data_IF_049967275664
#
_entry.id   IF_049967275664
#
_cell.length_a   1.000
_cell.length_b   1.000
_cell.length_c   1.000
_cell.angle_alpha   90.00
_cell.angle_beta   90.00
_cell.angle_gamma   90.00
#
_symmetry.space_group_name_H-M   'P 1'
#
loop_
_entity.id
_entity.type
_entity.pdbx_description
1 polymer ?
#
# COMPACT_ATOMS: atom_id res chain seq x y z
N UNK A 1 -5.39 55.83 -5.50
CA UNK A 1 -4.62 55.36 -3.83
C UNK A 1 -5.72 54.41 -3.33
N UNK A 2 -6.83 55.13 -3.19
CA UNK A 2 -8.15 54.01 -1.93
C UNK A 2 -8.42 52.64 -2.97
N UNK A 3 -8.16 53.08 -4.67
CA UNK A 3 -8.80 51.54 -5.12
C UNK A 3 -8.00 51.02 -5.15
N UNK A 4 -6.51 50.76 -4.80
CA UNK A 4 -5.32 49.97 -4.88
C UNK A 4 -5.35 49.11 -3.56
N UNK A 5 -5.70 49.94 -2.28
CA UNK A 5 -6.03 49.60 -0.85
C UNK A 5 -7.01 48.20 -1.07
N UNK A 6 -7.96 48.70 -1.50
CA UNK A 6 -9.35 47.73 -1.90
C UNK A 6 -8.81 46.46 -3.00
N UNK A 7 -8.34 46.65 -3.44
CA UNK A 7 -7.82 45.49 -4.61
C UNK A 7 -6.57 44.63 -3.95
N UNK A 8 -5.56 45.09 -3.34
CA UNK A 8 -4.79 44.14 -2.67
C UNK A 8 -5.60 43.72 -0.84
N UNK A 9 -6.28 43.89 -0.30
CA UNK A 9 -7.18 43.68 0.73
C UNK A 9 -8.19 42.42 0.06
N UNK A 10 -8.92 42.75 -0.96
CA UNK A 10 -9.52 41.58 -1.98
C UNK A 10 -8.52 40.43 -2.45
N UNK A 11 -7.61 40.43 -2.91
CA UNK A 11 -6.59 39.86 -3.15
C UNK A 11 -6.08 38.62 -2.24
N UNK A 12 -5.72 39.34 -1.09
CA UNK A 12 -5.02 38.45 0.56
C UNK A 12 -6.31 37.99 0.93
N UNK A 13 -8.07 38.33 0.93
CA UNK A 13 -9.39 37.63 1.36
C UNK A 13 -9.36 36.53 0.65
N UNK A 14 -9.18 36.63 -0.99
CA UNK A 14 -9.42 35.33 -2.06
C UNK A 14 -7.75 34.36 -1.93
N UNK A 15 -6.79 34.21 -1.74
CA UNK A 15 -6.00 34.04 -1.06
C UNK A 15 -6.67 32.86 -0.04
N UNK A 16 -6.61 33.61 1.00
CA UNK A 16 -7.38 32.47 2.69
C UNK A 16 -8.41 31.72 1.93
N UNK A 17 -9.00 32.16 1.42
CA UNK A 17 -10.54 31.20 0.90
C UNK A 17 -9.95 30.16 0.04
N UNK A 18 -8.68 30.32 -0.71
CA UNK A 18 -8.63 28.79 -1.35
C UNK A 18 -7.66 28.27 -0.26
N UNK A 19 -6.91 28.10 0.89
CA UNK A 19 -6.60 27.38 1.78
C UNK A 19 -7.72 26.63 2.36
N UNK A 20 -8.43 27.50 2.13
CA UNK A 20 -9.79 26.63 3.09
C UNK A 20 -11.13 25.82 2.99
N UNK A 21 -10.53 25.31 1.63
CA UNK A 21 -11.22 24.22 0.71
C UNK A 21 -10.55 22.94 0.46
N UNK A 22 -9.38 22.97 1.34
CA UNK A 22 -9.03 21.51 1.23
C UNK A 22 -10.06 20.67 2.33
N UNK A 23 -10.52 19.61 2.05
CA UNK A 23 -11.44 18.86 2.93
C UNK A 23 -10.73 17.63 2.37
N UNK A 24 -9.83 17.41 3.32
CA UNK A 24 -8.61 16.15 3.98
C UNK A 24 -10.24 14.82 4.85
N UNK A 25 -10.03 14.04 4.35
CA UNK A 25 -10.33 12.91 4.55
C UNK A 25 -9.67 11.91 5.07
N UNK A 26 -9.65 12.05 6.53
CA UNK A 26 -8.55 11.13 6.54
C UNK A 26 -8.90 9.28 7.41
N UNK A 27 -8.76 8.40 6.71
CA UNK A 27 -9.31 7.18 6.61
C UNK A 27 -8.84 6.90 8.88
N UNK A 28 -9.90 6.65 9.41
CA UNK A 28 -10.00 6.09 11.00
C UNK A 28 -10.26 4.61 10.55
N UNK A 29 -9.15 4.05 10.91
CA UNK A 29 -9.23 2.66 11.20
C UNK A 29 -9.45 2.09 12.69
N UNK A 30 -9.25 3.40 13.39
CA UNK A 30 -9.49 2.66 15.14
C UNK A 30 -10.14 2.65 15.65
N UNK A 31 -11.64 3.03 15.34
CA UNK A 31 -12.71 2.25 15.86
C UNK A 31 -13.04 1.23 15.57
N UNK A 32 -13.40 0.31 16.55
CA UNK A 32 -13.40 -1.13 16.53
C UNK A 32 -14.53 -1.50 16.21
N UNK A 33 -14.63 -2.80 15.50
CA UNK A 33 -15.55 -3.72 14.30
C UNK A 33 -15.84 -4.97 15.27
N UNK A 34 -17.69 -5.03 16.63
CA UNK A 34 -17.82 -5.91 17.57
C UNK A 34 -18.74 -6.94 16.88
N UNK A 35 -18.66 -8.09 17.07
CA UNK A 35 -19.75 -8.97 16.98
C UNK A 35 -20.06 -9.61 18.29
N UNK A 36 -20.95 -10.80 18.75
CA UNK A 36 -21.37 -11.57 19.76
C UNK A 36 -20.31 -12.06 20.71
N UNK A 37 -19.07 -12.57 19.14
CA UNK A 37 -18.29 -13.28 20.32
C UNK A 37 -16.54 -12.81 19.75
N UNK A 38 -16.70 -11.58 20.11
CA UNK A 38 -15.55 -10.76 20.40
C UNK A 38 -15.64 -9.53 19.07
N UNK A 39 -14.29 -9.00 18.64
CA UNK A 39 -13.72 -7.98 17.34
C UNK A 39 -13.43 -8.98 16.79
N UNK A 40 -13.39 -8.45 15.25
CA UNK A 40 -13.10 -8.79 14.33
C UNK A 40 -11.57 -7.88 14.21
N UNK A 41 -10.43 -8.42 13.42
CA UNK A 41 -9.51 -8.21 13.34
C UNK A 41 -9.44 -7.30 12.18
N UNK A 42 -9.74 -7.27 11.13
CA UNK A 42 -9.43 -6.47 10.13
C UNK A 42 -10.60 -5.80 9.71
N UNK A 43 -11.48 -5.16 10.20
CA UNK A 43 -12.64 -4.68 9.79
C UNK A 43 -13.06 -3.89 8.47
N UNK A 44 -11.87 -3.25 8.38
CA UNK A 44 -11.60 -1.94 7.45
C UNK A 44 -10.45 -2.24 6.43
N UNK A 45 -10.34 -3.52 6.20
CA UNK A 45 -9.73 -3.61 4.90
C UNK A 45 -10.30 -3.99 3.69
N UNK A 46 -12.00 -3.26 3.62
CA UNK A 46 -12.41 -3.34 2.81
C UNK A 46 -12.77 -4.22 1.30
N UNK A 47 -12.71 -5.53 2.66
CA UNK A 47 -13.32 -6.77 1.96
C UNK A 47 -12.44 -7.36 0.23
N UNK A 48 -12.34 -8.53 0.54
CA UNK A 48 -11.46 -9.21 -0.86
C UNK A 48 -12.12 -10.07 -1.74
N UNK A 49 -12.14 -9.53 -3.24
CA UNK A 49 -12.99 -10.31 -4.36
C UNK A 49 -12.17 -11.40 -4.75
N UNK A 50 -11.26 -11.25 -5.12
CA UNK A 50 -10.36 -12.41 -6.30
C UNK A 50 -8.93 -11.92 -5.11
N UNK A 51 -8.04 -12.89 -4.10
CA UNK A 51 -6.87 -13.03 -3.57
C UNK A 51 -6.29 -13.19 -4.49
N UNK A 52 -5.10 -12.79 -4.32
CA UNK A 52 -3.69 -13.86 -4.88
C UNK A 52 -2.57 -13.64 -3.83
N UNK A 53 -2.19 -14.57 -3.14
CA UNK A 53 -1.35 -14.69 -1.96
C UNK A 53 0.14 -14.54 -2.28
N UNK A 54 0.78 -14.13 -1.90
CA UNK A 54 2.17 -14.27 -1.66
C UNK A 54 2.89 -14.42 -0.38
N UNK A 55 3.82 -14.82 -0.49
CA UNK A 55 4.75 -14.69 1.40
C UNK A 55 5.92 -13.98 0.93
N UNK A 56 6.68 -12.33 1.57
CA UNK A 56 7.47 -11.93 1.11
C UNK A 56 7.78 -11.00 2.72
N UNK A 57 9.34 -11.24 3.25
CA UNK A 57 9.85 -9.85 4.28
C UNK A 57 9.88 -8.58 3.57
N UNK A 58 8.60 -8.26 4.15
CA UNK A 58 8.30 -6.55 4.12
C UNK A 58 9.21 -5.74 4.40
N UNK A 59 9.78 -5.97 6.08
CA UNK A 59 10.16 -4.91 6.69
C UNK A 59 11.87 -5.27 7.27
N UNK A 60 12.53 -6.35 6.83
CA UNK A 60 13.75 -7.26 6.59
C UNK A 60 13.83 -8.36 8.12
N UNK A 61 12.95 -8.19 8.87
CA UNK A 61 13.10 -8.97 9.99
C UNK A 61 13.42 -10.48 9.64
N UNK A 62 13.32 -11.04 8.59
CA UNK A 62 13.36 -12.28 8.19
C UNK A 62 13.12 -13.48 8.44
N UNK A 63 11.23 -12.96 8.80
CA UNK A 63 10.50 -13.67 8.88
C UNK A 63 9.32 -13.37 7.58
N UNK A 64 8.92 -14.14 6.98
CA UNK A 64 7.59 -13.83 5.65
C UNK A 64 6.54 -13.03 6.44
N UNK A 65 5.90 -12.06 5.39
CA UNK A 65 4.73 -11.64 5.97
C UNK A 65 3.82 -12.15 4.38
N UNK A 66 2.56 -11.15 5.16
CA UNK A 66 1.36 -12.01 3.66
C UNK A 66 1.33 -10.42 3.00
N UNK A 67 1.60 -10.65 1.77
CA UNK A 67 1.16 -9.88 1.01
C UNK A 67 -0.34 -10.28 -0.10
N UNK A 68 -1.19 -9.73 -0.21
CA UNK A 68 -2.76 -10.20 -0.61
C UNK A 68 -2.93 -8.95 -2.08
N UNK A 69 -2.49 -9.73 -3.21
CA UNK A 69 -3.04 -8.98 -4.08
C UNK A 69 -5.15 -9.16 -4.26
N UNK A 70 -5.56 -8.61 -4.92
CA UNK A 70 -7.09 -8.36 -4.71
C UNK A 70 -7.07 -7.94 -6.46
N UNK A 71 -6.96 -8.72 -7.08
CA UNK A 71 -7.04 -8.68 -8.58
C UNK A 71 -7.64 -7.65 -9.65
N UNK A 72 -8.97 -7.74 -8.79
CA UNK A 72 -10.35 -7.23 -9.16
C UNK A 72 -10.17 -5.31 -8.84
N UNK A 73 -9.71 -5.10 -7.61
CA UNK A 73 -9.40 -3.90 -7.31
C UNK A 73 -7.74 -2.88 -8.20
N UNK A 74 -6.97 -4.18 -8.68
CA UNK A 74 -5.27 -3.80 -8.88
C UNK A 74 -4.74 -3.44 -7.32
N UNK A 75 -4.95 -3.76 -6.53
CA UNK A 75 -4.45 -3.35 -5.19
C UNK A 75 -4.02 -4.33 -4.50
N UNK A 76 -2.58 -4.43 -4.00
CA UNK A 76 -1.86 -4.60 -3.33
C UNK A 76 -2.42 -4.62 -1.45
N UNK A 77 -2.18 -5.33 -0.28
CA UNK A 77 -2.54 -5.42 0.60
C UNK A 77 -1.53 -6.43 1.22
N UNK A 78 -0.91 -5.73 2.40
CA UNK A 78 0.64 -5.70 2.78
C UNK A 78 -0.05 -6.18 4.79
N UNK A 79 0.47 -7.29 4.96
CA UNK A 79 0.56 -7.35 6.18
C UNK A 79 1.44 -8.30 7.17
N UNK A 80 2.35 -7.18 7.83
CA UNK A 80 3.44 -7.88 9.29
C UNK A 80 2.72 -8.84 9.99
N UNK A 81 3.77 -9.83 9.79
CA UNK A 81 4.17 -11.35 10.89
C UNK A 81 4.71 -10.73 11.84
N UNK A 82 3.63 -10.97 12.70
CA UNK A 82 4.25 -10.75 14.27
C UNK A 82 5.83 -11.74 14.44
N UNK A 83 5.64 -13.00 13.72
CA UNK A 83 6.94 -13.88 14.29
C UNK A 83 6.32 -14.81 15.39
N UNK A 84 5.08 -14.98 15.96
CA UNK A 84 4.88 -15.81 17.19
C UNK A 84 4.52 -17.08 16.75
N UNK A 85 5.60 -18.33 17.25
CA UNK A 85 4.95 -19.31 16.71
C UNK A 85 3.74 -20.29 16.67
N UNK A 86 3.48 -21.04 16.06
CA UNK A 86 2.20 -21.41 15.92
C UNK A 86 1.05 -20.70 15.79
N UNK A 87 0.89 -19.11 15.55
CA UNK A 87 0.13 -17.88 16.11
C UNK A 87 -0.48 -17.45 14.80
N UNK A 88 -1.59 -16.92 14.20
CA UNK A 88 -1.70 -16.16 13.32
C UNK A 88 -1.67 -14.38 14.16
N UNK A 89 -0.76 -14.27 13.80
CA UNK A 89 -0.40 -12.33 14.47
C UNK A 89 -0.30 -11.58 13.41
N UNK A 90 -0.70 -11.22 12.27
CA UNK A 90 -0.45 -10.62 11.40
C UNK A 90 -1.02 -8.75 11.84
N UNK A 91 -0.72 -8.25 11.58
CA UNK A 91 -1.27 -6.69 11.48
C UNK A 91 -1.18 -6.13 9.97
N UNK A 92 -2.02 -5.50 9.57
CA UNK A 92 -2.52 -4.71 8.13
C UNK A 92 -1.46 -3.78 8.68
N UNK A 93 -0.93 -3.72 8.06
CA UNK A 93 0.28 -2.45 7.37
C UNK A 93 0.32 -1.50 6.30
N UNK A 94 -0.80 -1.00 5.57
CA UNK A 94 -0.73 -0.73 4.35
C UNK A 94 0.40 0.39 4.06
N UNK A 95 1.16 1.06 4.89
CA UNK A 95 2.35 1.96 4.03
C UNK A 95 3.48 1.45 3.66
N UNK A 96 3.33 -0.46 3.53
CA UNK A 96 3.92 -1.00 2.64
C UNK A 96 3.37 -1.26 1.18
N UNK A 97 1.83 -1.01 1.19
CA UNK A 97 1.64 -0.97 -0.48
C UNK A 97 1.97 0.05 -1.20
N UNK A 98 2.33 0.82 -0.77
CA UNK A 98 2.81 2.12 -1.59
C UNK A 98 4.31 1.40 -2.25
N UNK A 99 5.01 1.24 -2.08
CA UNK A 99 6.25 0.30 -2.45
C UNK A 99 5.43 -0.57 -3.75
N UNK A 100 4.49 -1.24 -3.58
CA UNK A 100 4.31 -1.62 -5.11
C UNK A 100 4.09 -1.00 -5.74
N UNK A 101 4.39 -1.80 -7.37
CA UNK A 101 4.24 -0.65 -9.10
C UNK A 101 3.15 -1.05 -8.75
N UNK A 102 1.93 -0.27 -10.09
CA UNK A 102 0.83 -0.29 -10.51
C UNK A 102 0.49 -2.08 -10.87
N UNK A 103 0.12 -2.77 -10.66
CA UNK A 103 -0.60 -3.82 -11.61
C UNK A 103 -1.97 -4.41 -11.86
N UNK A 104 -2.52 -5.19 -12.37
CA UNK A 104 -3.58 -5.13 -13.03
C UNK A 104 -3.39 -7.08 -13.21
N UNK A 105 -4.84 -7.78 -13.11
CA UNK A 105 -4.88 -8.82 -13.69
C UNK A 105 -4.61 -10.15 -12.76
N UNK A 106 -2.73 -9.92 -12.13
CA UNK A 106 -2.37 -11.35 -11.46
C UNK A 106 -1.15 -10.08 -11.39
N UNK A 107 -0.41 -10.69 -9.89
CA UNK A 107 0.71 -10.88 -9.92
C UNK A 107 1.27 -11.85 -8.73
N UNK A 108 2.29 -12.38 -8.95
CA UNK A 108 3.09 -13.50 -7.89
C UNK A 108 4.52 -12.81 -7.89
N UNK A 109 4.75 -13.49 -6.60
CA UNK A 109 6.25 -12.53 -6.03
C UNK A 109 6.97 -14.46 -5.83
N UNK A 110 8.43 -13.77 -5.77
CA UNK A 110 9.37 -14.98 -5.56
C UNK A 110 10.68 -14.69 -5.94
N UNK A 111 11.67 -15.11 -4.96
CA UNK A 111 13.51 -14.65 -5.67
C UNK A 111 13.80 -15.51 -7.29
N UNK A 112 13.89 -15.13 -8.11
CA UNK A 112 14.22 -15.06 -9.29
C UNK A 112 15.66 -15.39 -9.29
N UNK A 113 16.27 -14.07 -9.21
CA UNK A 113 18.00 -13.52 -9.33
C UNK A 113 18.44 -14.48 -8.43
N UNK A 114 17.93 -14.83 -7.47
CA UNK A 114 18.69 -15.77 -6.08
C UNK A 114 19.51 -15.07 -5.30
N UNK A 115 18.82 -13.47 -5.02
CA UNK A 115 19.25 -12.91 -3.96
C UNK A 115 19.28 -12.87 -2.62
N UNK A 116 18.16 -13.21 -2.14
CA UNK A 116 17.23 -13.47 -1.03
C UNK A 116 16.32 -12.47 -1.01
N UNK A 117 15.95 -11.97 -1.46
CA UNK A 117 14.55 -11.05 -1.92
C UNK A 117 13.75 -11.12 -2.76
N UNK A 118 12.44 -11.36 -2.54
CA UNK A 118 11.45 -11.48 -3.32
C UNK A 118 11.45 -10.95 -4.52
N UNK A 119 11.00 -10.79 -5.51
CA UNK A 119 11.00 -10.17 -7.03
C UNK A 119 8.84 -10.03 -7.49
N UNK A 120 8.92 -9.31 -7.90
CA UNK A 120 7.41 -9.28 -8.59
C UNK A 120 7.45 -9.99 -10.32
N UNK A 121 6.47 -10.97 -10.89
CA UNK A 121 5.86 -10.89 -12.07
C UNK A 121 4.50 -10.29 -11.68
N UNK A 122 3.98 -9.88 -13.36
CA UNK A 122 2.96 -9.18 -12.88
C UNK A 122 2.31 -9.20 -14.77
N UNK A 123 1.10 -8.97 -15.08
CA UNK A 123 0.69 -9.22 -16.39
C UNK A 123 0.65 -7.32 -16.77
N UNK A 124 1.47 -7.55 -18.44
CA UNK A 124 0.76 -5.67 -19.03
C UNK A 124 0.19 -6.53 -20.00
N UNK A 125 -0.45 -5.38 -20.73
CA UNK A 125 -0.97 -5.75 -22.29
C UNK A 125 -0.02 -6.23 -23.30
N UNK A 126 -0.37 -7.85 -23.48
CA UNK A 126 0.55 -8.58 -24.09
C UNK A 126 1.71 -9.25 -23.54
N UNK A 127 2.22 -8.60 -22.62
CA UNK A 127 3.60 -9.24 -22.01
C UNK A 127 3.45 -9.75 -20.41
N UNK A 128 4.39 -9.81 -20.50
CA UNK A 128 4.39 -9.84 -18.95
C UNK A 128 5.87 -9.31 -18.42
N UNK A 129 5.71 -8.43 -17.09
CA UNK A 129 6.50 -7.31 -16.45
C UNK A 129 7.03 -8.37 -15.44
N UNK A 130 8.63 -8.24 -15.08
CA UNK A 130 8.95 -8.52 -14.19
C UNK A 130 9.96 -7.25 -13.11
N UNK A 131 9.88 -6.77 -11.87
CA UNK A 131 10.17 -6.58 -11.16
C UNK A 131 10.99 -6.47 -10.36
N UNK A 132 12.04 -6.25 -9.73
CA UNK A 132 13.37 -6.57 -8.86
C UNK A 132 13.08 -6.41 -7.58
N UNK A 133 13.32 -7.19 -6.58
CA UNK A 133 12.84 -6.58 -4.99
C UNK A 133 14.36 -6.20 -4.49
N UNK A 134 14.16 -5.21 -3.76
CA UNK A 134 15.14 -4.38 -2.75
C UNK A 134 14.55 -3.89 -1.52
N UNK A 135 15.89 -4.04 -1.00
CA UNK A 135 15.20 -3.08 0.68
C UNK A 135 15.82 -1.86 0.84
N UNK A 136 14.78 -0.48 0.54
CA UNK A 136 14.91 0.79 0.63
C UNK A 136 15.98 1.07 1.75
N UNK A 137 16.15 2.22 1.86
CA UNK A 137 16.70 3.31 2.98
C UNK A 137 16.29 2.69 4.36
N UNK A 138 14.79 2.68 4.69
CA UNK A 138 14.01 2.30 5.62
C UNK A 138 14.01 1.13 6.50
N UNK A 139 15.01 -0.41 5.37
CA UNK A 139 14.66 -1.90 5.47
C UNK A 139 13.00 -2.15 4.73
N UNK A 140 12.43 -1.54 4.13
CA UNK A 140 11.44 -1.72 3.51
C UNK A 140 11.44 -2.37 2.29
N UNK A 141 10.92 -3.57 2.04
CA UNK A 141 10.51 -4.21 0.37
C UNK A 141 10.37 -3.34 -0.59
N UNK A 142 11.16 -2.50 -1.73
CA UNK A 142 10.65 -1.60 -2.89
C UNK A 142 11.24 -3.05 -4.22
N UNK A 143 10.55 -2.08 -5.02
CA UNK A 143 10.60 -2.62 -6.64
C UNK A 143 11.18 -1.40 -7.70
N UNK A 144 12.11 -2.26 -8.20
CA UNK A 144 12.57 -1.91 -9.67
C UNK A 144 12.27 -2.33 -10.67
N UNK A 145 11.65 -1.52 -11.68
CA UNK A 145 11.13 -1.80 -12.87
C UNK A 145 12.88 -2.54 -13.63
N UNK A 146 12.72 -3.68 -14.56
CA UNK A 146 14.09 -3.74 -14.91
C UNK A 146 13.66 -4.51 -16.18
N UNK A 147 12.21 -4.82 -16.76
CA UNK A 147 11.92 -4.49 -18.03
C UNK A 147 10.36 -5.40 -18.52
N UNK A 148 10.66 -6.10 -19.84
CA UNK A 148 9.50 -7.06 -20.13
C UNK A 148 9.69 -8.34 -20.57
N UNK A 149 9.39 -8.95 -20.93
CA UNK A 149 9.04 -10.65 -21.16
C UNK A 149 8.18 -10.48 -22.43
#
# INVERSE_FOLDING_TARGET
MKNVFSLIAVLIICYNISIAQVIQFERNNDVQVTHNHGSYAFPWVGGINNPQFSAADLNNDGTDDLVIFDRTGGVPLTFINGGTVNQMDYQHNPEYETNFPKMDHWMLMGDQNCDGIPDIWTSRPGKINYYEGFYDTDNRLAFDSIGYL
#
